data_IF_168263766179
#
_entry.id   IF_168263766179
#
_cell.length_a   1.000
_cell.length_b   1.000
_cell.length_c   1.000
_cell.angle_alpha   90.00
_cell.angle_beta   90.00
_cell.angle_gamma   90.00
#
_symmetry.space_group_name_H-M   'P 1'
#
loop_
_entity.id
_entity.type
_entity.pdbx_description
1 polymer ?
#
# COMPACT_ATOMS: atom_id res chain seq x y z
N UNK A 1 -23.71 49.72 9.80
CA UNK A 1 -22.87 48.52 10.28
C UNK A 1 -22.65 47.41 10.12
N UNK A 2 -21.66 46.98 9.52
CA UNK A 2 -21.34 45.53 8.27
C UNK A 2 -21.69 44.68 9.55
N UNK A 3 -22.41 43.34 9.41
CA UNK A 3 -22.45 42.64 10.31
C UNK A 3 -21.27 41.21 10.45
N UNK A 4 -20.50 41.54 11.21
CA UNK A 4 -19.20 40.69 11.37
C UNK A 4 -19.14 39.34 11.85
N UNK A 5 -20.52 39.27 12.43
CA UNK A 5 -20.26 38.10 13.22
C UNK A 5 -20.90 36.73 11.52
N UNK A 6 -21.71 36.79 10.94
CA UNK A 6 -21.44 36.25 9.15
C UNK A 6 -20.23 36.13 8.48
N UNK A 7 -19.52 36.77 8.60
CA UNK A 7 -18.35 36.33 8.18
C UNK A 7 -17.72 35.55 9.09
N UNK A 8 -17.37 35.87 10.47
CA UNK A 8 -16.86 35.33 11.46
C UNK A 8 -17.37 33.40 11.30
N UNK A 9 -18.91 33.45 11.11
CA UNK A 9 -19.40 31.84 11.23
C UNK A 9 -19.11 31.43 9.84
N UNK A 10 -18.83 32.05 8.61
CA UNK A 10 -18.70 31.35 7.53
C UNK A 10 -17.16 30.97 7.55
N UNK A 11 -16.63 31.47 8.29
CA UNK A 11 -14.59 31.58 8.88
C UNK A 11 -14.62 30.16 9.54
N UNK A 12 -15.13 29.66 10.37
CA UNK A 12 -15.52 28.52 11.29
C UNK A 12 -16.06 27.63 10.75
N UNK A 13 -17.17 27.73 9.59
CA UNK A 13 -17.36 26.54 9.01
C UNK A 13 -16.95 25.82 8.08
N UNK A 14 -15.73 26.52 7.58
CA UNK A 14 -15.01 25.92 6.42
C UNK A 14 -13.61 25.62 6.59
N UNK A 15 -13.54 25.57 7.87
CA UNK A 15 -12.28 25.27 8.57
C UNK A 15 -12.59 23.60 9.23
N UNK A 16 -13.59 22.94 9.30
CA UNK A 16 -14.27 22.15 10.16
C UNK A 16 -14.12 21.18 8.82
N UNK A 17 -13.46 20.88 7.32
CA UNK A 17 -14.17 20.06 6.70
C UNK A 17 -12.44 19.25 6.37
N UNK A 18 -11.47 19.96 6.99
CA UNK A 18 -10.47 19.17 6.55
C UNK A 18 -9.80 18.33 7.83
N UNK A 19 -10.67 18.09 8.71
CA UNK A 19 -10.04 16.93 9.67
C UNK A 19 -11.10 15.79 9.07
N UNK A 20 -11.35 15.31 8.04
CA UNK A 20 -11.94 13.69 7.47
C UNK A 20 -10.37 13.66 6.48
N UNK A 21 -9.24 13.14 7.40
CA UNK A 21 -8.96 12.25 7.35
C UNK A 21 -9.10 11.04 7.02
N UNK A 22 -8.07 10.12 6.22
CA UNK A 22 -8.48 8.56 5.83
C UNK A 22 -7.97 8.28 6.43
N UNK A 23 -9.51 7.75 7.12
CA UNK A 23 -9.29 6.57 8.33
C UNK A 23 -8.70 4.92 7.38
N UNK A 24 -7.18 5.01 7.20
CA UNK A 24 -6.87 3.75 6.49
C UNK A 24 -7.37 2.81 7.57
N UNK A 25 -8.79 2.08 7.18
CA UNK A 25 -8.91 0.59 7.74
C UNK A 25 -7.36 0.06 8.01
N UNK A 26 -7.15 -0.70 8.71
CA UNK A 26 -5.68 -1.64 8.72
C UNK A 26 -6.20 -2.81 8.14
N UNK A 27 -5.37 -2.74 7.23
CA UNK A 27 -5.51 -2.99 5.72
C UNK A 27 -4.93 -4.24 6.29
N UNK A 28 -5.87 -5.72 5.60
CA UNK A 28 -5.27 -6.72 5.88
C UNK A 28 -3.76 -6.95 5.21
N UNK A 29 -2.93 -6.08 4.95
CA UNK A 29 -1.83 -6.07 4.45
C UNK A 29 -0.31 -6.55 4.71
N UNK A 30 -0.73 -7.15 6.49
CA UNK A 30 0.13 -8.15 6.95
C UNK A 30 0.01 -9.32 6.14
N UNK A 31 1.06 -9.79 4.73
CA UNK A 31 1.25 -11.20 4.33
C UNK A 31 0.69 -12.21 5.67
N UNK A 32 0.09 -12.59 5.50
CA UNK A 32 0.35 -14.02 6.05
C UNK A 32 1.93 -14.52 6.49
N UNK A 33 2.09 -14.88 7.93
CA UNK A 33 3.45 -15.26 8.50
C UNK A 33 4.26 -16.59 7.08
N UNK A 34 5.68 -16.08 6.72
CA UNK A 34 5.78 -16.54 5.68
C UNK A 34 5.78 -18.13 5.88
N UNK A 35 4.97 -18.57 4.74
CA UNK A 35 5.23 -19.76 4.42
C UNK A 35 6.19 -19.95 3.81
N UNK A 36 6.41 -21.58 4.26
CA UNK A 36 7.50 -22.16 3.62
C UNK A 36 7.14 -22.02 2.11
N UNK A 37 8.07 -21.89 1.47
CA UNK A 37 8.12 -21.70 0.11
C UNK A 37 6.95 -20.54 -0.39
N UNK A 38 7.28 -18.93 0.05
CA UNK A 38 6.44 -17.77 -0.25
C UNK A 38 8.08 -17.23 -0.36
N UNK A 39 8.64 -16.79 -0.93
CA UNK A 39 10.11 -16.38 -0.89
C UNK A 39 10.04 -14.56 -0.92
N UNK A 40 9.06 -13.95 -1.65
CA UNK A 40 8.77 -12.73 -1.62
C UNK A 40 7.69 -11.91 -0.86
N UNK A 41 6.85 -12.66 -0.44
CA UNK A 41 5.82 -12.82 0.04
C UNK A 41 4.80 -11.68 -0.29
N UNK A 42 4.71 -11.53 -1.43
CA UNK A 42 3.47 -11.11 -2.28
C UNK A 42 1.90 -12.41 -1.91
N UNK A 43 1.74 -13.17 -0.74
CA UNK A 43 0.65 -13.98 -0.84
C UNK A 43 0.77 -15.15 -1.71
N UNK A 44 1.58 -15.24 -3.02
CA UNK A 44 1.38 -16.38 -3.81
C UNK A 44 2.78 -17.43 -3.22
N UNK A 45 2.33 -18.77 -3.11
CA UNK A 45 3.04 -19.78 -2.88
C UNK A 45 4.14 -19.88 -4.27
N UNK A 46 5.13 -19.80 -4.12
CA UNK A 46 5.98 -20.17 -5.15
C UNK A 46 6.20 -20.98 -5.84
N UNK A 47 5.78 -21.93 -5.87
CA UNK A 47 5.02 -23.46 -6.99
C UNK A 47 3.96 -22.55 -7.69
N UNK A 48 3.20 -21.60 -7.69
CA UNK A 48 2.41 -20.86 -8.31
C UNK A 48 2.25 -19.55 -8.95
N UNK A 49 3.72 -19.24 -8.39
CA UNK A 49 4.64 -17.49 -8.19
C UNK A 49 5.25 -17.41 -9.58
N UNK A 50 4.85 -16.67 -10.40
CA UNK A 50 5.81 -16.41 -12.00
C UNK A 50 7.01 -15.30 -12.03
N UNK A 51 6.94 -14.87 -10.52
CA UNK A 51 7.84 -13.88 -10.32
C UNK A 51 8.27 -14.15 -8.85
N UNK A 52 9.10 -15.00 -8.36
CA UNK A 52 9.65 -15.76 -6.97
C UNK A 52 10.10 -14.90 -6.41
N UNK A 53 10.75 -14.39 -6.51
CA UNK A 53 12.09 -13.36 -5.55
C UNK A 53 11.23 -11.65 -6.25
N UNK A 54 10.93 -11.49 -7.07
CA UNK A 54 10.01 -9.99 -6.89
C UNK A 54 10.64 -9.29 -8.07
N UNK A 55 11.64 -9.72 -8.47
CA UNK A 55 12.52 -8.83 -9.53
C UNK A 55 12.43 -8.24 -10.44
N UNK A 56 10.92 -8.37 -10.75
CA UNK A 56 10.31 -7.97 -11.72
C UNK A 56 10.82 -8.98 -13.00
N UNK A 57 11.26 -9.76 -13.39
CA UNK A 57 11.50 -10.86 -14.42
C UNK A 57 10.71 -11.96 -14.45
N UNK A 58 10.11 -12.34 -15.13
CA UNK A 58 9.25 -13.66 -14.92
C UNK A 58 10.30 -14.76 -14.95
N UNK A 59 9.86 -15.74 -13.71
CA UNK A 59 10.78 -16.76 -13.91
C UNK A 59 11.22 -17.82 -14.50
N UNK A 60 10.41 -17.43 -16.28
CA UNK A 60 11.08 -18.39 -17.37
C UNK A 60 12.13 -17.31 -18.17
N UNK A 61 12.39 -16.54 -17.57
CA UNK A 61 12.92 -15.89 -18.48
C UNK A 61 13.83 -15.04 -17.63
N UNK A 62 13.85 -15.12 -16.43
CA UNK A 62 15.13 -14.95 -15.12
C UNK A 62 16.43 -16.48 -15.32
N UNK A 63 17.37 -16.22 -15.29
CA UNK A 63 18.56 -16.93 -15.10
C UNK A 63 18.81 -17.79 -13.23
N UNK A 64 18.26 -16.83 -12.96
CA UNK A 64 18.21 -17.28 -11.25
C UNK A 64 17.14 -16.98 -10.80
N UNK A 65 16.10 -17.76 -10.80
CA UNK A 65 14.43 -17.15 -10.44
C UNK A 65 14.37 -17.42 -8.99
N UNK A 66 15.07 -16.52 -8.09
CA UNK A 66 15.59 -16.97 -6.83
C UNK A 66 16.21 -16.20 -6.04
N UNK A 67 16.84 -15.33 -7.13
CA UNK A 67 17.90 -14.26 -6.41
C UNK A 67 17.18 -12.91 -7.09
N UNK A 68 16.65 -12.14 -5.82
CA UNK A 68 16.43 -11.25 -6.40
C UNK A 68 17.47 -9.83 -6.93
N UNK A 69 18.68 -10.46 -6.84
CA UNK A 69 19.96 -9.49 -7.16
C UNK A 69 20.52 -10.08 -8.84
N UNK A 70 20.15 -9.73 -9.67
CA UNK A 70 21.20 -10.06 -11.04
C UNK A 70 22.53 -9.77 -11.32
N UNK A 71 23.54 -10.56 -10.77
CA UNK A 71 24.75 -10.11 -10.49
C UNK A 71 24.99 -10.80 -11.44
#
# INVERSE_FOLDING_TARGET
>A
MKNNRLATLAVVLSASAVLAGCVVAPGYDRPPPPRHGDRDRDGVPNRYDRDRDGDGVPNRYDSRPGDPRRN
#
